data_IF_855858535675
#
_entry.id   IF_855858535675
#
_cell.length_a   1.000
_cell.length_b   1.000
_cell.length_c   1.000
_cell.angle_alpha   90.00
_cell.angle_beta   90.00
_cell.angle_gamma   90.00
#
_symmetry.space_group_name_H-M   'P 1'
#
loop_
_entity.id
_entity.type
_entity.pdbx_description
1 polymer ?
#
# COMPACT_ATOMS: atom_id res chain seq x y z
N UNK A 1 18.96 5.01 -5.68
CA UNK A 1 19.15 4.09 -4.96
C UNK A 1 20.54 2.88 -5.57
N UNK A 2 21.36 2.30 -5.30
CA UNK A 2 22.23 1.66 -5.73
C UNK A 2 21.98 0.23 -5.76
N UNK A 3 21.01 -0.51 -6.86
CA UNK A 3 20.70 -1.94 -6.41
C UNK A 3 21.82 -2.87 -7.07
N UNK A 4 22.56 -2.67 -7.55
CA UNK A 4 23.81 -3.51 -7.35
C UNK A 4 24.85 -3.69 -6.45
N UNK A 5 24.57 -3.01 -5.53
CA UNK A 5 25.91 -2.64 -4.40
C UNK A 5 24.93 -4.48 -3.66
N UNK A 6 24.22 -4.89 -3.63
CA UNK A 6 23.60 -6.19 -3.09
C UNK A 6 24.47 -7.29 -3.56
N UNK A 7 25.12 -7.22 -5.10
CA UNK A 7 25.55 -8.03 -5.75
C UNK A 7 27.12 -8.18 -5.43
N UNK A 8 27.44 -6.95 -5.27
CA UNK A 8 28.72 -6.32 -4.87
C UNK A 8 29.07 -6.93 -3.69
N UNK A 9 28.23 -6.56 -2.64
CA UNK A 9 28.41 -7.47 -1.04
C UNK A 9 28.69 -8.30 -0.94
N UNK A 10 27.09 -9.19 -1.57
CA UNK A 10 27.48 -10.76 -1.49
C UNK A 10 28.81 -11.11 -2.38
N UNK A 11 29.39 -10.53 -3.29
CA UNK A 11 30.77 -11.37 -3.78
C UNK A 11 31.58 -11.28 -3.01
N UNK A 12 31.63 -9.24 -2.22
CA UNK A 12 32.82 -9.66 -0.94
C UNK A 12 32.72 -10.21 -0.23
N UNK A 13 31.42 -10.46 0.35
CA UNK A 13 31.07 -11.48 0.84
C UNK A 13 31.68 -12.95 1.09
N UNK A 14 31.29 -13.17 0.06
CA UNK A 14 31.90 -14.57 -0.53
C UNK A 14 33.35 -14.71 -1.00
N UNK A 15 33.78 -14.05 -1.28
CA UNK A 15 35.33 -13.18 -1.09
C UNK A 15 36.00 -13.62 0.31
N UNK A 16 35.59 -13.08 0.66
CA UNK A 16 36.04 -12.85 2.73
C UNK A 16 35.74 -14.29 3.50
N UNK A 17 34.46 -14.82 3.22
CA UNK A 17 34.95 -16.44 3.75
C UNK A 17 35.69 -16.97 2.78
N UNK A 18 35.91 -17.35 1.43
CA UNK A 18 36.60 -18.28 0.52
C UNK A 18 38.21 -17.57 1.11
N UNK A 19 38.65 -16.59 1.13
CA UNK A 19 40.03 -16.03 1.92
C UNK A 19 39.54 -16.39 3.31
N UNK A 20 39.28 -16.90 4.47
CA UNK A 20 38.96 -16.86 5.71
C UNK A 20 39.15 -18.71 5.78
N UNK A 21 38.93 -19.12 4.55
CA UNK A 21 38.50 -20.65 4.77
C UNK A 21 40.21 -21.00 3.82
N UNK A 22 40.65 -20.64 2.69
CA UNK A 22 41.69 -20.53 2.14
C UNK A 22 43.05 -20.62 3.20
N UNK A 23 43.06 -19.03 3.63
CA UNK A 23 43.90 -18.37 4.69
C UNK A 23 44.35 -19.10 6.11
N UNK A 24 43.51 -20.76 6.28
CA UNK A 24 43.81 -21.80 7.04
C UNK A 24 43.33 -21.11 7.85
N UNK A 25 42.77 -19.33 8.36
CA UNK A 25 42.13 -18.96 9.79
C UNK A 25 41.10 -19.67 10.44
N UNK A 26 40.06 -20.56 9.71
CA UNK A 26 39.08 -21.42 10.06
C UNK A 26 39.98 -22.80 10.79
N UNK A 27 41.11 -23.21 9.96
CA UNK A 27 41.47 -24.44 10.48
C UNK A 27 42.05 -24.15 11.74
N UNK A 28 43.32 -23.19 11.97
CA UNK A 28 43.89 -22.74 12.77
C UNK A 28 42.48 -22.04 13.91
N UNK A 29 41.23 -21.98 14.19
CA UNK A 29 40.38 -21.95 14.74
C UNK A 29 40.00 -23.00 15.14
N UNK A 30 39.63 -23.80 14.49
CA UNK A 30 38.81 -25.35 14.65
C UNK A 30 40.05 -26.03 15.16
N UNK A 31 41.13 -25.56 15.17
CA UNK A 31 42.61 -26.12 16.05
C UNK A 31 43.31 -27.57 15.26
N UNK A 32 44.63 -27.09 15.08
CA UNK A 32 45.19 -27.77 15.74
C UNK A 32 45.16 -29.71 15.17
N UNK A 33 44.51 -29.78 14.74
CA UNK A 33 43.39 -31.46 14.69
C UNK A 33 43.99 -32.05 13.44
N UNK A 34 45.41 -32.29 13.05
CA UNK A 34 45.82 -33.22 11.42
C UNK A 34 45.27 -34.18 11.45
N UNK A 35 43.88 -33.97 10.81
CA UNK A 35 43.33 -35.30 10.45
C UNK A 35 42.20 -35.10 9.19
N UNK A 36 42.83 -35.53 8.07
CA UNK A 36 41.68 -35.02 6.80
C UNK A 36 40.41 -35.49 6.87
N UNK A 37 39.76 -35.69 7.76
CA UNK A 37 38.40 -35.87 7.67
C UNK A 37 37.51 -34.44 8.25
N UNK A 38 38.16 -33.73 8.97
CA UNK A 38 37.66 -32.36 9.37
C UNK A 38 37.18 -31.33 8.25
N UNK A 39 37.21 -31.61 6.96
CA UNK A 39 36.90 -30.66 6.09
C UNK A 39 35.59 -30.46 6.29
N UNK A 40 34.74 -31.93 5.73
CA UNK A 40 33.47 -31.83 5.73
C UNK A 40 32.72 -30.58 6.56
N UNK A 41 33.22 -31.03 7.56
CA UNK A 41 32.47 -30.19 9.15
C UNK A 41 32.74 -28.91 9.14
N UNK A 42 34.06 -28.09 8.59
CA UNK A 42 34.37 -27.00 8.55
C UNK A 42 33.95 -25.87 7.47
N UNK A 43 33.30 -27.20 6.23
CA UNK A 43 32.33 -26.28 5.08
C UNK A 43 31.12 -26.55 5.80
N UNK A 44 30.39 -27.25 6.45
CA UNK A 44 28.97 -26.97 7.09
C UNK A 44 29.04 -26.06 7.88
N UNK A 45 30.29 -25.62 8.96
CA UNK A 45 30.15 -24.58 9.77
C UNK A 45 30.21 -23.24 9.34
N UNK A 46 30.91 -23.17 7.92
CA UNK A 46 30.94 -21.86 7.28
C UNK A 46 29.46 -21.68 6.29
N UNK A 47 29.04 -22.84 5.49
CA UNK A 47 27.76 -23.17 5.17
C UNK A 47 26.60 -22.11 6.00
N UNK A 48 26.81 -22.60 7.33
CA UNK A 48 26.01 -22.60 8.27
C UNK A 48 26.00 -20.92 8.54
N UNK A 49 27.19 -20.21 8.91
CA UNK A 49 27.19 -19.27 9.26
C UNK A 49 26.94 -18.15 7.75
N UNK A 50 27.23 -18.24 6.70
CA UNK A 50 26.78 -17.62 5.89
C UNK A 50 25.23 -17.93 5.57
N UNK A 51 24.11 -18.58 5.70
CA UNK A 51 23.02 -19.45 5.93
C UNK A 51 22.32 -17.82 6.78
N UNK A 52 23.19 -18.21 8.01
CA UNK A 52 22.83 -17.32 9.06
C UNK A 52 22.76 -15.83 8.89
N UNK A 53 24.16 -15.56 7.95
CA UNK A 53 24.27 -14.04 7.75
C UNK A 53 23.55 -13.60 6.59
N UNK A 54 23.01 -14.43 5.87
CA UNK A 54 21.88 -13.89 4.84
C UNK A 54 20.72 -13.74 5.39
N UNK A 55 20.58 -14.55 6.41
CA UNK A 55 18.73 -14.67 7.16
C UNK A 55 19.25 -13.31 8.04
N UNK A 56 19.83 -12.94 8.54
CA UNK A 56 20.12 -11.88 9.51
C UNK A 56 20.01 -10.46 8.83
N UNK A 57 20.54 -10.68 7.49
CA UNK A 57 20.47 -9.28 6.36
C UNK A 57 19.53 -8.95 5.23
N UNK A 58 18.82 -10.39 5.44
CA UNK A 58 17.55 -10.24 4.55
C UNK A 58 16.69 -8.79 5.05
N UNK A 59 16.10 -9.01 6.32
CA UNK A 59 15.47 -7.46 6.76
C UNK A 59 15.65 -6.33 6.39
N UNK A 60 17.15 -5.76 6.24
CA UNK A 60 17.92 -5.11 5.63
C UNK A 60 18.11 -4.32 4.09
N UNK A 61 17.91 -5.56 3.33
CA UNK A 61 17.60 -5.75 2.27
C UNK A 61 16.23 -5.41 1.19
N UNK A 62 15.36 -5.86 2.21
CA UNK A 62 13.47 -5.03 1.86
C UNK A 62 13.51 -3.69 1.91
N UNK A 63 13.64 -3.37 0.48
CA UNK A 63 13.68 -1.37 0.81
C UNK A 63 12.31 -1.57 1.11
N UNK A 64 11.86 -0.03 1.15
CA UNK A 64 10.61 0.45 1.48
C UNK A 64 9.47 0.41 0.16
N UNK A 65 10.36 0.54 -1.23
CA UNK A 65 9.86 0.91 -2.24
C UNK A 65 10.61 -0.51 -3.35
N UNK A 66 10.24 -1.44 -2.90
CA UNK A 66 10.74 -3.25 -3.54
C UNK A 66 9.73 -3.91 -3.07
N UNK A 67 9.81 -4.83 -3.81
CA UNK A 67 8.90 -6.12 -3.37
C UNK A 67 7.56 -5.69 -2.36
N UNK A 68 8.35 -5.25 -1.15
CA UNK A 68 7.73 -5.24 0.14
C UNK A 68 7.30 -3.92 0.40
N UNK A 69 7.04 -3.25 -0.31
CA UNK A 69 6.28 -1.73 -0.14
C UNK A 69 4.68 -1.58 0.13
N UNK A 70 3.89 -2.71 -0.66
CA UNK A 70 3.07 -3.07 -0.48
C UNK A 70 2.64 -4.19 0.35
N UNK A 71 3.24 -4.61 1.41
CA UNK A 71 3.33 -5.71 2.30
C UNK A 71 1.77 -5.61 3.17
N UNK A 72 1.56 -4.20 3.58
CA UNK A 72 -0.25 -4.18 3.80
C UNK A 72 -0.96 -4.01 3.29
N UNK A 73 -0.58 -4.17 1.18
CA UNK A 73 -2.30 -4.64 0.56
C UNK A 73 -2.30 -6.03 0.92
N UNK A 74 -1.38 -6.86 1.44
CA UNK A 74 -1.89 -8.37 1.48
C UNK A 74 -3.13 -8.64 2.16
N UNK A 75 -2.71 -7.81 3.49
CA UNK A 75 -3.80 -7.83 4.69
C UNK A 75 -5.66 -7.61 4.53
N UNK A 76 -5.45 -6.56 3.18
CA UNK A 76 -6.64 -5.73 2.59
C UNK A 76 -6.92 -6.35 1.77
N UNK A 77 -6.18 -7.06 0.73
CA UNK A 77 -6.31 -7.92 -0.38
C UNK A 77 -7.24 -9.23 0.58
N UNK A 78 -6.61 -9.82 1.74
CA UNK A 78 -7.19 -10.99 2.13
C UNK A 78 -8.64 -10.99 2.50
N UNK A 79 -9.16 -9.76 3.15
CA UNK A 79 -10.48 -9.43 3.47
C UNK A 79 -11.27 -9.17 2.25
N UNK A 80 -10.81 -8.15 1.10
CA UNK A 80 -11.44 -8.36 0.12
C UNK A 80 -11.29 -9.14 -0.46
N UNK A 81 -11.10 -9.92 -0.75
CA UNK A 81 -11.13 -11.73 -1.23
C UNK A 81 -12.12 -12.41 -0.55
N UNK A 82 -12.30 -12.34 0.36
CA UNK A 82 -13.17 -13.34 1.73
C UNK A 82 -14.21 -12.63 1.30
N UNK A 83 -14.64 -11.73 1.17
CA UNK A 83 -15.72 -10.47 0.58
C UNK A 83 -16.25 -10.90 -0.97
N UNK A 84 -15.12 -11.08 -1.71
CA UNK A 84 -15.63 -11.16 -3.04
C UNK A 84 -16.22 -12.22 -3.48
N UNK A 85 -15.84 -13.39 -2.54
CA UNK A 85 -16.18 -15.23 -2.93
C UNK A 85 -17.50 -15.19 -2.99
N UNK A 86 -18.34 -14.11 -2.39
CA UNK A 86 -19.97 -14.59 -2.68
C UNK A 86 -20.35 -13.49 -3.83
N UNK A 87 -19.90 -12.96 -4.34
CA UNK A 87 -20.29 -11.93 -4.89
C UNK A 87 -20.38 -12.88 -6.73
N UNK A 88 -21.49 -12.44 -7.17
CA UNK A 88 -22.16 -13.18 -8.41
C UNK A 88 -22.74 -12.38 -8.91
N UNK A 89 -22.24 -11.89 -10.33
CA UNK A 89 -22.75 -11.17 -11.08
C UNK A 89 -23.71 -11.37 -11.89
N UNK A 90 -23.88 -12.38 -12.20
CA UNK A 90 -24.75 -13.82 -13.14
C UNK A 90 -24.49 -13.07 -14.68
N UNK A 91 -23.05 -12.52 -14.79
CA UNK A 91 -23.12 -12.34 -16.07
C UNK A 91 -21.56 -11.82 -16.53
N UNK A 92 -20.91 -11.39 -17.51
CA UNK A 92 -19.86 -10.47 -17.64
C UNK A 92 -20.16 -8.86 -16.74
N UNK A 93 -18.70 -8.42 -16.36
CA UNK A 93 -18.91 -7.16 -15.59
C UNK A 93 -18.34 -6.50 -16.41
N UNK A 94 -17.94 -5.11 -16.91
CA UNK A 94 -16.98 -3.94 -16.86
C UNK A 94 -16.29 -3.78 -15.27
N UNK A 95 -15.07 -3.65 -15.88
CA UNK A 95 -14.29 -3.28 -14.44
C UNK A 95 -13.32 -1.99 -15.09
N UNK A 96 -14.04 -0.66 -14.27
CA UNK A 96 -13.34 0.40 -14.62
C UNK A 96 -11.93 0.79 -14.02
N UNK A 97 -11.22 1.11 -15.35
CA UNK A 97 -9.68 1.46 -14.55
C UNK A 97 -9.42 2.50 -14.97
N UNK A 98 -10.27 3.72 -15.05
CA UNK A 98 -10.46 5.28 -15.35
C UNK A 98 -10.22 5.55 -14.07
N UNK A 99 -10.07 5.36 -12.90
CA UNK A 99 -9.72 5.83 -11.63
C UNK A 99 -8.71 5.34 -10.88
N UNK A 100 -8.01 4.14 -11.34
CA UNK A 100 -6.62 3.70 -10.67
C UNK A 100 -5.66 4.53 -11.31
N UNK A 101 -5.15 4.35 -10.13
CA UNK A 101 -3.40 4.78 -9.83
C UNK A 101 -2.52 4.48 -10.41
N UNK A 102 -1.77 5.41 -11.68
CA UNK A 102 -0.52 4.02 -11.80
C UNK A 102 -0.18 3.66 -10.48
N UNK A 103 0.26 2.23 -10.85
CA UNK A 103 1.16 1.52 -9.85
C UNK A 103 1.03 1.18 -8.45
N UNK A 104 -0.96 0.98 -8.68
CA UNK A 104 -1.08 0.38 -7.28
C UNK A 104 -1.42 -0.72 -7.16
N UNK A 105 -1.59 -1.20 -6.06
CA UNK A 105 -1.28 -2.71 -5.59
C UNK A 105 -2.26 -3.75 -6.04
N UNK A 106 -3.14 -3.27 -6.26
CA UNK A 106 -4.71 -3.91 -6.15
C UNK A 106 -5.35 -4.39 -7.54
N UNK A 107 -5.30 -3.16 -8.69
CA UNK A 107 -6.24 -4.10 -9.82
C UNK A 107 -5.95 -5.42 -10.20
N UNK A 108 -4.46 -5.63 -10.35
CA UNK A 108 -4.32 -6.65 -10.69
C UNK A 108 -4.08 -8.25 -10.10
N UNK A 109 -4.29 -8.08 -8.54
CA UNK A 109 -4.58 -8.80 -7.61
C UNK A 109 -6.45 -9.21 -7.85
N UNK A 110 -7.15 -7.81 -7.82
CA UNK A 110 -8.34 -8.09 -8.10
C UNK A 110 -8.78 -8.80 -9.45
N UNK A 111 -8.92 -8.22 -10.67
CA UNK A 111 -8.59 -9.09 -11.22
C UNK A 111 -8.28 -10.56 -12.11
N UNK A 112 -7.27 -10.83 -11.19
CA UNK A 112 -6.98 -12.56 -11.20
C UNK A 112 -8.08 -12.95 -10.24
N UNK A 113 -8.48 -12.24 -8.83
CA UNK A 113 -9.93 -13.06 -7.88
C UNK A 113 -10.72 -13.09 -8.77
N UNK A 114 -11.36 -12.10 -10.01
CA UNK A 114 -12.60 -11.99 -10.46
C UNK A 114 -12.51 -13.06 -11.74
N UNK A 115 -11.09 -13.46 -11.97
CA UNK A 115 -11.53 -14.70 -13.14
C UNK A 115 -11.18 -15.94 -12.59
N UNK A 116 -10.85 -16.11 -10.83
CA UNK A 116 -10.85 -17.72 -10.26
C UNK A 116 -11.95 -17.90 -10.31
N UNK A 117 -13.31 -16.75 -9.57
CA UNK A 117 -14.29 -17.17 -9.14
C UNK A 117 -14.93 -17.25 -10.84
N UNK A 118 -14.17 -17.53 -11.73
CA UNK A 118 -15.62 -17.58 -13.24
C UNK A 118 -15.81 -16.42 -13.68
N UNK A 119 -15.84 -15.22 -12.93
CA UNK A 119 -16.52 -13.94 -13.24
C UNK A 119 -15.46 -13.47 -14.60
N UNK A 120 -16.19 -13.15 -15.85
CA UNK A 120 -15.72 -12.38 -16.93
C UNK A 120 -15.48 -11.06 -16.67
N UNK A 121 -14.38 -10.04 -16.60
CA UNK A 121 -15.02 -9.06 -16.50
C UNK A 121 -14.05 -8.02 -18.08
N UNK A 122 -14.35 -6.77 -18.11
CA UNK A 122 -14.31 -6.34 -19.42
C UNK A 122 -13.79 -5.23 -19.17
N UNK A 123 -12.90 -4.40 -20.19
CA UNK A 123 -12.35 -2.97 -19.54
C UNK A 123 -12.44 -2.10 -21.16
N UNK A 124 -12.35 -1.10 -20.99
CA UNK A 124 -12.50 0.15 -22.42
C UNK A 124 -11.36 0.72 -22.48
N UNK A 125 -10.75 0.64 -21.47
CA UNK A 125 -9.27 1.89 -22.02
C UNK A 125 -8.33 0.63 -23.06
N UNK A 126 -8.00 1.44 -23.85
CA UNK A 126 -7.06 1.07 -25.03
C UNK A 126 -6.03 0.35 -24.49
N UNK A 127 -5.13 1.03 -23.96
CA UNK A 127 -3.72 0.75 -23.05
C UNK A 127 -3.84 -0.64 -22.67
N UNK A 128 -5.25 -0.88 -21.34
CA UNK A 128 -5.15 -2.15 -20.94
C UNK A 128 -5.59 -3.04 -22.17
N UNK A 129 -6.70 -3.05 -22.76
CA UNK A 129 -7.17 -3.89 -24.04
C UNK A 129 -5.78 -4.57 -24.81
N UNK A 130 -5.01 -3.61 -24.94
CA UNK A 130 -3.55 -4.26 -25.58
C UNK A 130 -3.06 -5.37 -24.76
N UNK A 131 -3.04 -5.10 -23.73
CA UNK A 131 -2.29 -5.96 -22.36
C UNK A 131 -3.30 -7.33 -22.04
N UNK A 132 -4.50 -7.06 -22.14
CA UNK A 132 -5.37 -8.54 -21.79
C UNK A 132 -5.93 -9.06 -23.15
N UNK A 133 -6.38 -8.46 -24.04
CA UNK A 133 -6.39 -8.44 -25.72
C UNK A 133 -7.76 -8.21 -26.01
N UNK A 134 -7.96 -8.54 -27.35
CA UNK A 134 -9.62 -7.67 -27.81
C UNK A 134 -11.04 -8.50 -27.02
N UNK A 135 -10.64 -9.67 -26.73
CA UNK A 135 -11.63 -10.24 -26.12
C UNK A 135 -11.87 -9.89 -24.61
N UNK A 136 -11.37 -8.90 -23.92
CA UNK A 136 -11.89 -8.25 -23.10
C UNK A 136 -12.58 -6.82 -23.04
N UNK A 137 -12.53 -6.47 -24.62
CA UNK A 137 -13.02 -5.53 -24.63
C UNK A 137 -14.82 -5.05 -24.06
N UNK A 138 -15.16 -3.97 -24.01
CA UNK A 138 -16.61 -3.71 -23.29
C UNK A 138 -17.26 -3.88 -24.69
N UNK A 139 -18.58 -4.61 -24.69
CA UNK A 139 -19.16 -4.90 -26.01
C UNK A 139 -20.62 -4.42 -25.41
N UNK A 140 -21.12 -4.33 -24.52
CA UNK A 140 -22.33 -3.54 -24.21
C UNK A 140 -23.23 -4.91 -23.27
N UNK A 141 -22.66 -5.97 -23.45
CA UNK A 141 -23.09 -7.12 -22.71
C UNK A 141 -22.89 -7.16 -21.45
N UNK A 142 -22.53 -6.38 -20.70
CA UNK A 142 -21.77 -5.80 -19.09
C UNK A 142 -23.02 -5.66 -18.45
N UNK A 143 -22.95 -6.97 -17.16
CA UNK A 143 -24.50 -6.68 -16.67
C UNK A 143 -23.88 -5.36 -15.37
N UNK A 144 -22.98 -5.41 -14.92
CA UNK A 144 -22.33 -4.31 -14.04
C UNK A 144 -21.31 -3.33 -14.40
N UNK A 145 -20.84 -2.09 -13.74
CA UNK A 145 -19.69 -1.82 -13.41
C UNK A 145 -19.18 -1.82 -12.51
N UNK A 146 -18.01 -2.58 -12.30
CA UNK A 146 -17.23 -2.83 -10.62
C UNK A 146 -15.96 -1.68 -10.99
N UNK A 147 -15.96 -0.42 -9.69
CA UNK A 147 -15.00 0.68 -9.75
C UNK A 147 -13.91 -0.30 -8.68
N UNK A 148 -12.58 0.30 -9.01
CA UNK A 148 -12.18 0.37 -7.38
C UNK A 148 -12.09 1.82 -6.58
N UNK A 149 -12.02 1.83 -5.14
CA UNK A 149 -11.90 3.09 -4.81
C UNK A 149 -10.48 2.91 -3.56
N UNK A 150 -9.68 3.42 -4.03
CA UNK A 150 -8.82 3.87 -2.86
C UNK A 150 -8.86 4.97 -1.88
N UNK A 151 -7.66 4.69 -1.08
CA UNK A 151 -7.37 6.09 -0.16
C UNK A 151 -8.48 6.39 0.28
N UNK A 152 -8.42 7.69 0.64
CA UNK A 152 -9.31 8.62 1.18
C UNK A 152 -10.44 8.82 0.35
N UNK A 153 -10.64 8.81 -0.76
CA UNK A 153 -11.80 8.68 -1.28
C UNK A 153 -12.74 6.91 -1.09
N UNK A 154 -11.71 5.73 -0.36
CA UNK A 154 -12.76 4.79 -0.10
C UNK A 154 -13.46 5.27 1.28
N UNK A 155 -12.96 6.37 2.03
CA UNK A 155 -13.56 6.59 3.49
C UNK A 155 -14.79 7.56 3.20
N UNK A 156 -15.25 7.98 1.90
CA UNK A 156 -16.34 9.04 1.58
C UNK A 156 -17.30 8.14 0.72
N UNK A 157 -17.31 6.98 0.31
CA UNK A 157 -18.72 6.27 -0.17
C UNK A 157 -19.63 7.17 -0.01
N UNK A 158 -20.59 7.20 -1.46
CA UNK A 158 -22.27 7.43 -0.88
C UNK A 158 -22.60 6.38 -0.24
N UNK A 159 -23.86 7.04 0.16
CA UNK A 159 -24.27 6.26 0.76
C UNK A 159 -25.25 5.18 0.20
N UNK A 160 -25.26 5.40 -1.02
CA UNK A 160 -25.97 4.59 -1.79
C UNK A 160 -25.14 3.68 -2.90
N UNK A 161 -24.32 3.88 -2.38
CA UNK A 161 -23.07 3.39 -2.76
C UNK A 161 -23.48 1.32 -2.75
N UNK A 162 -23.33 0.59 -3.86
CA UNK A 162 -23.59 -0.53 -3.94
C UNK A 162 -21.92 -1.30 -3.38
N UNK A 163 -21.70 -1.26 -2.14
CA UNK A 163 -20.49 -2.32 -1.63
C UNK A 163 -20.39 -3.47 -1.99
N UNK A 164 -19.46 -4.02 -2.68
CA UNK A 164 -19.65 -5.50 -2.76
C UNK A 164 -18.26 -6.15 -2.28
N UNK A 165 -17.02 -5.31 -1.46
CA UNK A 165 -16.08 -5.94 -0.91
C UNK A 165 -15.17 -4.72 -0.37
N UNK A 166 -15.19 -4.69 0.56
CA UNK A 166 -14.28 -3.89 1.46
C UNK A 166 -12.99 -4.30 2.34
N UNK A 167 -11.90 -3.49 2.30
CA UNK A 167 -10.68 -4.19 3.38
C UNK A 167 -9.70 -3.34 3.97
N UNK A 168 -9.30 -3.43 4.95
CA UNK A 168 -8.09 -2.32 5.42
C UNK A 168 -7.13 -3.25 6.13
N UNK A 169 -5.90 -2.63 6.79
CA UNK A 169 -4.93 -2.97 7.17
C UNK A 169 -4.62 -2.66 8.74
N UNK A 170 -6.29 -2.19 9.38
CA UNK A 170 -5.93 -2.06 10.88
C UNK A 170 -7.40 -2.80 11.43
N UNK A 171 -7.54 -2.54 12.71
CA UNK A 171 -8.80 -3.47 12.94
C UNK A 171 -9.81 -2.25 12.97
N UNK A 172 -11.10 -2.96 13.08
CA UNK A 172 -12.11 -2.04 13.33
C UNK A 172 -12.15 -0.88 14.80
N UNK A 173 -11.51 -1.10 16.06
CA UNK A 173 -11.76 -0.42 16.91
C UNK A 173 -10.76 0.80 16.50
N UNK A 174 -9.58 0.18 15.94
CA UNK A 174 -8.34 1.27 15.01
C UNK A 174 -8.91 2.28 14.40
N UNK A 175 -9.97 1.56 13.57
CA UNK A 175 -10.47 2.20 12.60
C UNK A 175 -11.42 3.26 12.99
N UNK A 176 -12.73 3.27 13.73
CA UNK A 176 -13.09 3.90 14.36
C UNK A 176 -12.61 5.05 15.07
N UNK A 177 -11.81 4.63 15.63
CA UNK A 177 -10.33 5.69 16.27
C UNK A 177 -9.77 6.68 15.40
N UNK A 178 -9.43 6.29 13.88
CA UNK A 178 -8.74 7.06 13.29
C UNK A 178 -9.98 8.03 12.29
N UNK A 179 -11.00 7.57 12.60
CA UNK A 179 -12.00 8.29 11.42
C UNK A 179 -12.84 8.92 12.58
N UNK A 180 -12.66 9.20 13.81
CA UNK A 180 -12.72 10.00 14.55
C UNK A 180 -12.43 11.06 15.15
N UNK A 181 -10.67 10.58 14.60
CA UNK A 181 -9.63 11.77 14.48
C UNK A 181 -9.62 12.81 13.77
N UNK A 182 -9.93 12.13 12.13
CA UNK A 182 -10.22 12.58 11.03
C UNK A 182 -11.53 13.58 11.03
N UNK A 183 -12.51 13.22 11.43
CA UNK A 183 -13.85 13.21 11.19
C UNK A 183 -13.50 15.35 12.76
N UNK A 184 -13.14 15.04 13.45
CA UNK A 184 -12.35 16.52 14.46
C UNK A 184 -11.55 17.53 14.10
N UNK A 185 -10.49 16.88 12.89
CA UNK A 185 -9.24 17.92 12.31
C UNK A 185 -10.50 18.70 11.38
N UNK A 186 -11.38 17.13 10.37
CA UNK A 186 -11.99 18.16 9.50
C UNK A 186 -12.93 19.12 10.38
N UNK A 187 -13.83 19.37 11.00
CA UNK A 187 -14.39 20.20 11.84
C UNK A 187 -13.56 21.31 12.06
N UNK A 188 -12.45 21.41 13.10
CA UNK A 188 -11.40 22.44 12.79
C UNK A 188 -10.94 22.83 11.93
N UNK A 189 -10.60 22.59 10.38
CA UNK A 189 -9.98 22.99 8.82
C UNK A 189 -11.37 23.82 8.68
N UNK A 190 -12.77 23.16 8.79
CA UNK A 190 -13.91 23.96 7.71
C UNK A 190 -14.31 25.04 8.63
N UNK A 191 -13.98 25.18 10.03
CA UNK A 191 -14.34 26.13 10.82
C UNK A 191 -13.21 27.10 11.07
N UNK A 192 -12.03 27.31 10.15
CA UNK A 192 -11.06 28.15 10.51
C UNK A 192 -10.49 28.21 11.54
N UNK A 193 -10.40 27.37 12.17
CA UNK A 193 -9.97 27.22 14.09
C UNK A 193 -8.19 26.52 13.17
N UNK A 194 -8.17 26.51 11.89
CA UNK A 194 -6.76 25.96 11.71
C UNK A 194 -6.48 26.75 10.85
N UNK A 195 -5.21 27.31 10.65
CA UNK A 195 -4.84 28.24 10.00
C UNK A 195 -3.23 27.93 9.22
N UNK A 196 -3.14 27.47 7.90
CA UNK A 196 -1.83 27.52 7.13
C UNK A 196 -1.42 28.44 6.37
N UNK A 197 0.12 28.61 6.49
CA UNK A 197 0.67 28.72 5.08
C UNK A 197 0.91 28.34 4.03
N UNK A 198 -0.13 28.73 3.15
CA UNK A 198 -0.19 27.55 2.11
C UNK A 198 0.65 28.18 0.50
N UNK A 199 1.56 29.80 0.88
CA UNK A 199 2.27 30.56 0.28
C UNK A 199 3.41 29.65 -0.62
N UNK A 200 3.29 29.91 -1.76
CA UNK A 200 4.47 29.16 -2.34
C UNK A 200 4.64 27.66 -2.84
N UNK A 201 3.37 27.24 -2.37
CA UNK A 201 2.87 25.71 -2.47
C UNK A 201 2.20 25.17 -3.79
N UNK A 202 2.32 26.08 -4.80
CA UNK A 202 1.56 26.01 -6.25
C UNK A 202 0.08 26.44 -5.95
N UNK A 203 -0.25 26.81 -7.21
CA UNK A 203 -1.87 27.30 -7.35
C UNK A 203 -2.74 26.19 -6.64
N UNK A 204 -2.48 24.82 -6.53
CA UNK A 204 -3.80 23.47 -6.46
C UNK A 204 -3.77 23.81 -5.16
N UNK A 205 -2.93 23.67 -4.16
CA UNK A 205 -2.92 23.33 -2.86
C UNK A 205 -3.67 24.58 -1.86
N UNK A 206 -3.00 25.80 -1.77
CA UNK A 206 -4.24 27.13 -1.29
C UNK A 206 -5.82 26.94 -1.81
N UNK A 207 -5.99 26.48 -2.85
CA UNK A 207 -6.99 26.57 -3.60
C UNK A 207 -8.23 25.51 -2.97
N UNK A 208 -7.27 24.24 -2.50
CA UNK A 208 -7.80 23.48 -1.39
C UNK A 208 -7.91 23.87 -0.03
N UNK A 209 -7.05 24.55 0.28
CA UNK A 209 -7.53 25.07 1.91
C UNK A 209 -8.24 26.17 2.12
N UNK A 210 -8.26 26.86 0.67
CA UNK A 210 -9.61 27.81 1.02
C UNK A 210 -11.70 27.35 0.87
N UNK A 211 -10.76 26.14 0.09
CA UNK A 211 -12.29 26.01 0.07
C UNK A 211 -13.07 24.79 0.79
N UNK A 212 -11.83 24.32 1.64
CA UNK A 212 -12.00 23.66 3.25
C UNK A 212 -12.18 24.45 3.91
N UNK A 213 -11.64 25.53 3.89
CA UNK A 213 -12.40 26.57 4.97
C UNK A 213 -13.52 27.35 4.66
N UNK A 214 -13.59 27.06 3.37
CA UNK A 214 -15.64 27.82 2.79
C UNK A 214 -16.52 26.74 3.57
N UNK A 215 -16.16 25.23 4.04
CA UNK A 215 -17.09 24.64 4.20
C UNK A 215 -17.41 23.33 3.32
N UNK A 216 -16.29 23.53 2.58
CA UNK A 216 -16.10 21.76 1.67
C UNK A 216 -15.61 21.06 2.63
N UNK A 217 -16.32 20.21 2.96
CA UNK A 217 -16.03 19.32 3.52
C UNK A 217 -15.28 18.17 2.66
N UNK A 218 -15.48 17.64 1.86
CA UNK A 218 -15.03 16.55 1.38
C UNK A 218 -13.66 16.62 0.58
N UNK A 219 -13.15 18.29 0.55
CA UNK A 219 -11.92 18.57 0.73
C UNK A 219 -11.08 18.40 1.75
N UNK A 220 -11.82 19.21 2.54
CA UNK A 220 -11.31 19.11 3.86
C UNK A 220 -10.68 17.63 4.48
N UNK A 221 -11.71 16.71 4.30
CA UNK A 221 -11.16 15.43 4.38
C UNK A 221 -10.33 15.10 3.92
N UNK A 222 -10.30 14.97 2.11
CA UNK A 222 -8.95 14.46 1.58
C UNK A 222 -7.46 15.59 2.16
N UNK A 223 -7.74 16.49 2.60
CA UNK A 223 -6.71 17.51 3.38
C UNK A 223 -5.86 16.50 4.41
N UNK A 224 -7.10 16.48 5.25
CA UNK A 224 -6.76 15.46 6.69
C UNK A 224 -5.87 14.20 6.31
N UNK A 225 -7.03 13.43 5.77
CA UNK A 225 -7.25 12.18 5.28
C UNK A 225 -5.49 11.39 4.72
N UNK A 226 -5.41 12.56 3.45
CA UNK A 226 -3.86 12.06 2.85
C UNK A 226 -3.02 12.63 3.46
N UNK A 227 -2.97 13.29 4.48
CA UNK A 227 -2.05 13.41 5.26
C UNK A 227 -1.20 14.88 5.14
N UNK A 228 -1.91 15.71 4.21
CA UNK A 228 -1.38 17.00 3.50
C UNK A 228 -1.58 17.88 4.85
N UNK A 229 -2.21 17.69 5.99
CA UNK A 229 -2.34 18.41 7.41
C UNK A 229 -0.82 18.15 7.96
N UNK A 230 -0.49 16.90 8.16
CA UNK A 230 0.41 16.30 8.75
C UNK A 230 2.00 16.93 7.82
N UNK A 231 1.78 16.84 6.66
CA UNK A 231 2.61 17.36 6.24
C UNK A 231 2.93 19.04 6.25
N UNK A 232 1.90 19.40 6.21
CA UNK A 232 2.27 20.86 6.29
C UNK A 232 2.94 21.58 7.85
N UNK A 233 2.30 20.48 8.64
CA UNK A 233 2.92 20.56 10.64
C UNK A 233 4.50 20.46 10.11
N UNK A 234 4.62 19.09 9.44
CA UNK A 234 5.78 18.67 9.55
C UNK A 234 7.07 19.89 8.63
N UNK A 235 6.22 20.62 7.80
CA UNK A 235 7.38 21.97 6.99
C UNK A 235 7.09 22.97 8.00
N UNK A 236 6.43 23.15 8.83
CA UNK A 236 6.40 24.60 10.11
C UNK A 236 5.50 25.48 9.46
N UNK A 237 4.88 24.98 9.00
CA UNK A 237 3.78 25.98 8.14
C UNK A 237 1.86 25.98 8.73
N UNK A 238 1.52 25.13 10.04
CA UNK A 238 0.89 25.40 10.85
C UNK A 238 1.23 26.41 11.66
N UNK A 239 0.47 27.60 11.46
CA UNK A 239 0.56 29.01 11.90
C UNK A 239 -0.68 29.25 13.40
N UNK A 240 -1.92 28.25 12.92
CA UNK A 240 -2.60 27.89 14.22
C UNK A 240 -2.81 26.57 14.08
N UNK A 241 -3.14 25.87 15.11
CA UNK A 241 -3.41 24.29 15.28
C UNK A 241 -4.07 24.17 16.45
N UNK A 242 -5.05 22.97 16.73
CA UNK A 242 -6.09 22.70 17.47
C UNK A 242 -6.00 21.16 18.00
N UNK A 243 -6.22 21.09 19.04
CA UNK A 243 -5.66 19.48 19.90
C UNK A 243 -6.00 18.67 18.72
N UNK A 244 -7.30 18.67 18.32
CA UNK A 244 -7.54 17.37 17.28
C UNK A 244 -6.56 17.41 15.81
N UNK A 245 -6.00 18.73 15.43
CA UNK A 245 -4.88 18.65 14.29
C UNK A 245 -3.26 17.73 14.93
N UNK A 246 -3.65 18.33 16.35
CA UNK A 246 -1.69 18.20 16.81
C UNK A 246 -2.12 16.40 16.98
N UNK A 247 -3.65 15.82 17.74
CA UNK A 247 -3.37 14.38 17.71
C UNK A 247 -3.52 13.59 15.88
N UNK A 248 -4.02 14.30 15.06
CA UNK A 248 -3.92 13.64 13.56
C UNK A 248 -2.14 13.59 13.59
N UNK A 249 -1.81 14.84 13.46
CA UNK A 249 -0.13 15.17 13.37
C UNK A 249 0.35 13.63 13.83
N UNK A 250 0.29 13.64 15.32
CA UNK A 250 0.88 12.55 16.12
C UNK A 250 0.42 11.54 15.62
N UNK A 251 -0.72 11.00 15.41
CA UNK A 251 -0.98 9.80 14.87
C UNK A 251 -1.11 9.87 13.00
N UNK A 252 -0.24 10.30 12.47
CA UNK A 252 0.10 10.29 10.70
C UNK A 252 0.32 8.87 10.38
N UNK A 253 1.15 8.34 11.02
CA UNK A 253 1.64 7.10 10.42
C UNK A 253 0.75 5.87 10.37
N UNK A 254 -0.51 6.17 11.50
CA UNK A 254 -1.28 4.98 11.26
C UNK A 254 -2.21 5.57 10.86
N UNK A 255 -2.54 6.96 11.01
CA UNK A 255 -3.73 7.59 9.27
C UNK A 255 -3.23 6.51 8.22
N UNK A 256 -1.95 7.22 7.94
CA UNK A 256 -1.58 6.64 6.50
C UNK A 256 -1.87 5.09 6.32
N UNK A 257 -1.40 4.67 7.35
CA UNK A 257 -1.43 3.08 7.03
C UNK A 257 -2.89 2.76 6.95
N UNK A 258 -3.50 3.30 7.83
CA UNK A 258 -5.57 2.79 7.22
C UNK A 258 -5.90 3.76 6.03
N UNK A 259 -5.86 4.75 5.44
CA UNK A 259 -6.19 5.31 4.60
C UNK A 259 -4.90 4.51 3.28
N UNK A 260 -4.10 4.78 2.88
CA UNK A 260 -3.27 4.13 2.15
C UNK A 260 -3.68 2.81 1.62
N UNK A 261 -3.77 1.71 2.32
CA UNK A 261 -3.99 0.55 2.75
C UNK A 261 -6.06 0.02 2.32
N UNK A 262 -6.94 1.41 2.82
CA UNK A 262 -7.58 1.12 2.49
C UNK A 262 -8.37 0.87 0.87
N UNK A 263 -9.14 -0.41 0.80
CA UNK A 263 -9.74 -0.60 -0.80
C UNK A 263 -10.99 -0.95 -0.87
N UNK A 264 -11.96 -0.62 -1.73
CA UNK A 264 -13.74 -0.60 -1.47
C UNK A 264 -13.82 -0.86 -3.10
N UNK A 265 -14.40 -1.89 -3.13
CA UNK A 265 -14.81 -2.26 -4.49
C UNK A 265 -16.30 -1.76 -4.34
N UNK A 266 -16.80 -1.40 -5.21
CA UNK A 266 -18.29 -0.78 -5.43
C UNK A 266 -18.88 -1.40 -6.97
N UNK A 267 -19.83 -1.86 -7.02
CA UNK A 267 -20.90 -2.04 -8.24
C UNK A 267 -21.91 -0.95 -8.59
N UNK A 268 -21.89 -0.59 -9.65
CA UNK A 268 -23.21 -0.19 -10.08
C UNK A 268 -24.63 -1.31 -10.35
N UNK A 269 -25.93 -0.57 -9.97
CA UNK A 269 -26.56 -1.50 -10.07
C UNK A 269 -27.46 -1.84 -11.60
N UNK A 270 -27.67 -2.81 -11.77
CA UNK A 270 -28.56 -3.73 -10.66
C UNK A 270 -28.25 -4.68 -9.76
N UNK A 271 -26.82 -5.06 -9.72
CA UNK A 271 -26.49 -6.15 -8.89
C UNK A 271 -26.80 -6.55 -7.24
N UNK A 272 -27.12 -7.42 -7.07
CA UNK A 272 -27.07 -7.36 -5.07
C UNK A 272 -26.14 -6.81 -4.59
N UNK A 273 -25.97 -6.09 -3.39
CA UNK A 273 -24.68 -5.59 -2.62
C UNK A 273 -25.42 -5.87 -1.01
N UNK A 274 -24.11 -5.69 -0.39
CA UNK A 274 -24.26 -6.39 1.49
C UNK A 274 -24.80 -4.99 1.88
#
# INVERSE_FOLDING_TARGET
>A
HVRWLFVISLFVQIALVWAAVESGLVADLVGRVGNQHSRPVASWLVAVAIAGFVIANLPFQAHDLGPTADRAAGETLDEVFEQLDDFDPGGPIRYDVGNLRPFEAWSSAVQMRLRELGIEFRVDDEGVIRQLGDRRRVDGSEVTTIRQIERGAALVLPADACVISEGSPVDPLTEARVDALIAAAVDDLISGAVRVDAAGLGDDLPARFAAATAGDRATARVLVADGVVAFMAADGRLVESTPAVDAVVAEAALIDRRVVGTLVLVADPPVDCR
#
